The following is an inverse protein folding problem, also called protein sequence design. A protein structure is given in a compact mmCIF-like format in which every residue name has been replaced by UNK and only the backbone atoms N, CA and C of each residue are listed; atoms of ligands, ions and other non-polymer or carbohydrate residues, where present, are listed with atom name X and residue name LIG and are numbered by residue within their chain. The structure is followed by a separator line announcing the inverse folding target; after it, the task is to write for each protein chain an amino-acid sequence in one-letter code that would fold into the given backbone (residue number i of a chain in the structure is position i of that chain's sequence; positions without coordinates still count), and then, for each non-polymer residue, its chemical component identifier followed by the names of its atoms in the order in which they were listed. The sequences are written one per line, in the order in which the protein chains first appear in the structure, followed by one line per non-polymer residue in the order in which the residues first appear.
data_IF_548146437411
#
_entry.id   IF_548146437411
#
_cell.length_a   1.000
_cell.length_b   1.000
_cell.length_c   1.000
_cell.angle_alpha   90.00
_cell.angle_beta   90.00
_cell.angle_gamma   90.00
#
_symmetry.space_group_name_H-M   'P 1'
#
loop_
_entity.id
_entity.type
_entity.pdbx_description
1 polymer ?
#
# COMPACT_ATOMS: atom_id res chain seq x y z
N UNK A 1 -21.69 -7.47 -6.71
CA UNK A 1 -22.43 -8.08 -5.22
C UNK A 1 -21.59 -7.84 -4.46
N UNK A 2 -23.07 -6.82 -3.45
CA UNK A 2 -22.01 -6.73 -2.02
C UNK A 2 -21.89 -7.50 -1.40
N UNK A 3 -20.30 -7.42 -0.85
CA UNK A 3 -19.70 -8.40 0.39
C UNK A 3 -19.89 -8.45 1.08
N UNK A 4 -20.66 -9.45 1.85
CA UNK A 4 -21.42 -9.06 3.47
C UNK A 4 -20.06 -8.95 4.53
N UNK A 5 -19.91 -7.72 4.94
CA UNK A 5 -18.89 -7.84 6.02
C UNK A 5 -19.41 -8.59 7.87
N UNK A 6 -18.59 -9.52 8.20
CA UNK A 6 -19.23 -10.37 9.44
C UNK A 6 -18.89 -9.26 10.06
N UNK A 7 -19.86 -9.35 11.25
CA UNK A 7 -19.89 -8.53 12.64
C UNK A 7 -18.79 -9.47 13.65
N UNK A 8 -18.21 -8.54 14.50
CA UNK A 8 -17.61 -9.14 15.95
C UNK A 8 -18.56 -8.96 16.84
N UNK A 9 -18.90 -9.50 18.26
CA UNK A 9 -19.61 -8.67 19.41
C UNK A 9 -18.22 -9.43 20.13
N UNK A 10 -18.03 -8.07 20.84
CA UNK A 10 -16.95 -8.25 21.80
C UNK A 10 -18.07 -7.75 23.35
N UNK A 11 -17.52 -8.51 24.43
CA UNK A 11 -18.22 -8.69 25.43
C UNK A 11 -17.28 -7.82 26.90
N UNK A 12 -17.48 -6.70 26.99
CA UNK A 12 -16.45 -5.86 28.22
C UNK A 12 -17.04 -5.81 29.13
N UNK A 13 -17.17 -6.79 30.10
CA UNK A 13 -17.93 -6.78 31.34
C UNK A 13 -19.14 -7.11 31.19
N UNK A 14 -19.91 -6.02 31.86
CA UNK A 14 -21.68 -6.19 31.32
C UNK A 14 -22.35 -5.51 30.57
N UNK A 15 -21.71 -4.84 29.29
CA UNK A 15 -21.71 -4.22 28.23
C UNK A 15 -21.30 -5.34 26.89
N UNK A 16 -21.97 -5.33 26.09
CA UNK A 16 -21.77 -6.38 24.58
C UNK A 16 -21.40 -4.37 23.45
N UNK A 17 -20.53 -4.41 23.05
CA UNK A 17 -20.21 -4.18 21.36
C UNK A 17 -19.96 -4.81 20.75
N UNK A 18 -21.42 -4.22 19.30
CA UNK A 18 -20.58 -4.65 18.03
C UNK A 18 -20.82 -3.92 17.14
N UNK A 19 -19.03 -4.89 16.39
CA UNK A 19 -18.33 -3.93 15.61
C UNK A 19 -18.10 -4.89 14.67
N UNK A 20 -18.15 -4.12 12.93
CA UNK A 20 -17.90 -5.08 11.93
C UNK A 20 -16.19 -5.07 12.14
N UNK A 21 -15.64 -6.47 10.76
CA UNK A 21 -14.35 -6.83 11.12
C UNK A 21 -13.55 -5.55 11.30
N UNK A 22 -13.66 -4.48 10.02
CA UNK A 22 -12.31 -3.69 10.15
C UNK A 22 -11.92 -2.97 11.09
N UNK A 23 -13.62 -2.42 11.32
CA UNK A 23 -13.73 -1.38 12.61
C UNK A 23 -13.09 -2.16 13.73
N UNK A 24 -13.02 -3.12 13.84
CA UNK A 24 -12.37 -4.39 15.15
C UNK A 24 -10.92 -4.35 15.08
N UNK A 25 -10.60 -4.76 13.65
CA UNK A 25 -9.29 -4.67 13.66
C UNK A 25 -8.60 -3.08 13.59
N UNK A 26 -9.26 -1.95 12.81
CA UNK A 26 -8.66 -0.64 13.17
C UNK A 26 -8.35 -0.25 14.64
N UNK A 27 -9.36 -0.88 15.75
CA UNK A 27 -9.17 -1.01 16.97
C UNK A 27 -7.34 -1.65 17.77
N UNK A 28 -7.04 -2.21 16.93
CA UNK A 28 -5.33 -3.31 17.10
C UNK A 28 -5.00 -2.30 15.98
N UNK A 29 -5.43 -1.31 15.65
CA UNK A 29 -3.98 -0.45 14.71
C UNK A 29 -3.55 -1.15 13.56
N UNK A 30 -4.78 -1.67 12.56
CA UNK A 30 -4.69 -2.80 11.21
C UNK A 30 -5.49 -1.88 10.73
N UNK A 31 -5.00 -1.76 9.38
CA UNK A 31 -5.66 -0.87 8.40
C UNK A 31 -5.41 -1.99 7.07
N UNK A 32 -6.20 -2.03 6.34
CA UNK A 32 -6.79 -3.12 5.41
C UNK A 32 -6.71 -2.03 3.84
N UNK A 33 -5.55 -2.57 2.50
CA UNK A 33 -5.69 -2.59 1.05
C UNK A 33 -6.14 -3.60 0.63
N UNK A 34 -7.74 -3.55 0.68
CA UNK A 34 -7.69 -5.27 0.35
C UNK A 34 -8.80 -5.45 -1.72
N UNK A 35 -8.24 -4.22 -1.80
CA UNK A 35 -8.95 -3.87 -3.15
C UNK A 35 -8.19 -2.97 -3.98
N UNK A 36 -8.61 -2.63 -5.62
CA UNK A 36 -8.11 -1.91 -6.20
C UNK A 36 -8.21 -0.53 -5.63
N UNK A 37 -7.82 0.22 -5.49
CA UNK A 37 -7.45 1.73 -4.84
C UNK A 37 -7.76 2.91 -6.20
N UNK A 38 -9.03 3.24 -5.57
CA UNK A 38 -9.50 4.31 -5.94
C UNK A 38 -9.70 5.57 -4.78
N UNK A 39 -10.55 6.64 -5.12
CA UNK A 39 -10.86 7.51 -4.37
C UNK A 39 -11.29 7.45 -3.24
N UNK A 40 -12.68 6.49 -2.84
CA UNK A 40 -12.95 6.20 -2.00
C UNK A 40 -12.12 5.34 -0.91
N UNK A 41 -11.61 4.61 -1.62
CA UNK A 41 -10.42 3.56 -0.76
C UNK A 41 -9.40 4.68 -0.13
N UNK A 42 -8.90 5.44 -1.00
CA UNK A 42 -7.49 6.31 -0.53
C UNK A 42 -8.53 7.19 1.00
N UNK A 43 -9.60 7.81 0.48
CA UNK A 43 -10.68 8.56 1.67
C UNK A 43 -10.04 7.65 3.05
N UNK A 44 -11.04 6.36 2.72
CA UNK A 44 -11.06 5.51 3.86
C UNK A 44 -9.94 5.31 4.69
N UNK A 45 -8.38 4.97 3.76
CA UNK A 45 -7.15 4.65 4.42
C UNK A 45 -6.54 5.96 4.98
N UNK A 46 -6.67 7.49 4.39
CA UNK A 46 -6.16 8.67 5.08
C UNK A 46 -6.72 9.01 6.23
N UNK A 47 -8.41 8.83 6.69
CA UNK A 47 -9.13 8.80 7.34
C UNK A 47 -8.81 8.22 8.85
N UNK A 48 -8.53 6.87 8.69
CA UNK A 48 -7.94 5.33 9.52
C UNK A 48 -6.80 6.18 9.95
N UNK A 49 -5.99 6.52 9.07
CA UNK A 49 -4.26 6.63 9.86
C UNK A 49 -4.55 8.36 10.62
N UNK A 50 -4.99 9.27 9.82
CA UNK A 50 -5.07 10.09 10.79
C UNK A 50 -5.64 9.72 12.57
N UNK A 51 -7.00 9.08 12.29
CA UNK A 51 -7.57 8.54 13.65
C UNK A 51 -6.61 8.18 14.49
N UNK A 52 -5.90 7.16 13.84
CA UNK A 52 -5.17 6.28 14.73
C UNK A 52 -3.94 7.31 14.91
N UNK A 53 -3.11 8.29 13.94
CA UNK A 53 -2.51 9.16 15.08
C UNK A 53 -2.68 9.93 16.14
N UNK A 54 -3.95 10.34 16.29
CA UNK A 54 -4.54 10.87 16.84
C UNK A 54 -5.16 10.43 17.88
N UNK A 55 -5.25 8.95 18.16
CA UNK A 55 -5.29 8.25 19.31
C UNK A 55 -4.32 7.55 19.66
N UNK A 56 -2.92 7.34 18.83
CA UNK A 56 -1.19 7.41 19.80
C UNK A 56 -0.58 7.34 18.73
N UNK A 57 -0.11 8.59 18.59
CA UNK A 57 0.95 8.68 17.95
C UNK A 57 2.55 8.01 18.01
N UNK A 58 2.73 7.23 19.56
CA UNK A 58 3.90 6.61 19.22
C UNK A 58 3.57 4.90 19.24
N UNK A 59 2.91 4.88 18.61
CA UNK A 59 2.66 3.32 18.25
C UNK A 59 1.96 3.42 16.96
N UNK A 60 3.07 2.17 16.65
CA UNK A 60 2.77 1.78 15.02
C UNK A 60 1.68 1.53 14.59
N UNK A 61 1.50 2.05 13.32
CA UNK A 61 0.42 1.54 12.47
C UNK A 61 0.56 0.14 11.29
N UNK A 62 -0.20 -0.73 11.02
CA UNK A 62 0.02 -2.55 10.48
C UNK A 62 -0.90 -2.27 9.19
N UNK A 63 -0.45 -1.74 8.09
CA UNK A 63 -1.11 -2.04 6.83
C UNK A 63 -1.02 -2.87 6.35
N UNK A 64 -2.22 -3.87 6.03
CA UNK A 64 -2.23 -5.13 5.49
C UNK A 64 -2.16 -4.89 3.81
N UNK A 65 -1.49 -4.92 2.65
CA UNK A 65 -1.80 -4.91 1.10
C UNK A 65 -2.01 -5.87 0.64
N UNK A 66 -3.10 -6.13 0.02
CA UNK A 66 -3.88 -7.14 -1.03
C UNK A 66 -4.51 -6.56 -2.50
N UNK A 67 -3.35 -5.92 -2.47
CA UNK A 67 -4.59 -5.02 -4.11
C UNK A 67 -3.86 -4.89 -5.56
N UNK A 68 -4.74 -5.09 -6.18
CA UNK A 68 -4.19 -4.94 -7.87
C UNK A 68 -3.34 -3.67 -8.15
N UNK A 69 -3.20 -2.31 -7.53
CA UNK A 69 -3.18 -1.25 -7.38
C UNK A 69 -4.20 -0.34 -7.96
N UNK A 70 -4.29 0.61 -8.21
CA UNK A 70 -5.32 1.33 -8.91
C UNK A 70 -4.70 2.70 -9.12
N UNK A 71 -5.84 3.85 -8.96
CA UNK A 71 -5.61 5.16 -9.38
C UNK A 71 -4.11 5.88 -9.01
N UNK A 72 -3.48 6.08 -9.49
CA UNK A 72 -2.34 6.70 -9.13
C UNK A 72 -1.85 7.85 -8.24
N UNK A 73 -3.42 9.30 -8.49
CA UNK A 73 -3.33 9.88 -7.95
C UNK A 73 -3.69 9.68 -6.11
N UNK A 74 -5.16 8.92 -6.26
CA UNK A 74 -5.59 8.39 -4.57
C UNK A 74 -3.99 7.41 -4.22
N UNK A 75 -3.52 6.93 -4.64
CA UNK A 75 -2.49 5.64 -4.07
C UNK A 75 -1.32 6.75 -3.40
N UNK A 76 -0.88 8.05 -4.18
CA UNK A 76 -0.34 8.98 -4.07
C UNK A 76 -0.86 9.86 -2.66
N UNK A 77 -1.86 10.24 -2.80
CA UNK A 77 -2.60 10.49 -1.23
C UNK A 77 -2.36 9.58 -0.58
N UNK A 78 -2.69 8.66 -0.41
CA UNK A 78 -1.81 7.39 0.63
C UNK A 78 -0.88 7.55 1.09
N UNK A 79 0.19 7.12 -0.34
CA UNK A 79 1.53 7.43 0.53
C UNK A 79 1.74 8.76 1.04
N UNK A 80 1.48 9.84 0.77
CA UNK A 80 1.80 11.27 1.40
C UNK A 80 1.34 11.19 2.76
N UNK A 81 -0.05 10.52 3.00
CA UNK A 81 -0.33 10.74 4.38
C UNK A 81 0.21 9.73 5.68
N UNK A 82 0.99 8.61 4.50
CA UNK A 82 1.79 7.44 5.68
C UNK A 82 3.23 8.17 5.73
N UNK A 83 3.55 9.04 4.70
CA UNK A 83 4.72 9.77 5.17
C UNK A 83 4.72 11.03 5.83
N UNK A 84 3.74 11.38 6.27
CA UNK A 84 2.85 12.51 7.31
C UNK A 84 2.74 12.81 8.43
N UNK A 85 2.19 10.98 8.50
CA UNK A 85 1.72 10.82 10.25
C UNK A 85 2.85 10.73 11.01
N UNK A 86 2.69 10.25 12.36
CA UNK A 86 3.67 10.57 12.89
C UNK A 86 4.18 9.00 13.23
N UNK A 87 3.34 8.52 13.75
CA UNK A 87 3.66 6.95 13.67
C UNK A 87 4.35 6.20 12.65
N UNK A 88 5.40 5.18 12.70
CA UNK A 88 5.97 4.02 11.92
C UNK A 88 4.84 3.35 11.59
N UNK A 89 4.48 3.09 9.82
CA UNK A 89 3.31 2.64 8.94
C UNK A 89 4.15 1.04 8.61
N UNK A 90 3.95 0.29 9.28
CA UNK A 90 4.36 -1.10 9.17
C UNK A 90 3.72 -1.91 8.50
N UNK A 91 4.14 -2.67 7.09
CA UNK A 91 3.71 -2.76 6.07
C UNK A 91 3.01 -3.83 5.78
N UNK A 92 2.58 -4.87 5.28
CA UNK A 92 2.58 -6.54 4.91
C UNK A 92 2.23 -6.85 3.38
N UNK A 93 2.86 -7.32 2.62
CA UNK A 93 1.97 -7.98 1.36
C UNK A 93 1.08 -9.84 1.75
N UNK A 94 0.07 -9.44 1.72
CA UNK A 94 -0.68 -10.63 1.58
C UNK A 94 -1.37 -11.05 0.86
N UNK A 95 -1.22 -12.08 -0.06
CA UNK A 95 -1.52 -12.11 -1.41
C UNK A 95 -0.64 -11.38 -2.08
N UNK A 96 -0.84 -10.11 -2.68
CA UNK A 96 -0.63 -9.38 -3.85
C UNK A 96 -0.32 -7.94 -3.21
N UNK A 97 0.61 -7.24 -3.84
CA UNK A 97 0.86 -5.80 -4.10
C UNK A 97 1.84 -5.92 -5.63
N UNK A 98 0.42 -5.00 -6.42
CA UNK A 98 1.26 -4.72 -7.86
C UNK A 98 0.77 -3.18 -7.76
N UNK A 99 1.90 -2.24 -8.79
CA UNK A 99 1.28 -0.89 -9.49
C UNK A 99 1.50 -0.23 -8.54
N UNK A 100 0.53 0.77 -7.69
CA UNK A 100 0.08 1.14 -6.43
C UNK A 100 0.69 0.80 -5.68
N UNK A 101 0.02 -0.64 -5.42
CA UNK A 101 0.26 -1.51 -4.31
C UNK A 101 1.38 -1.74 -3.39
N UNK A 102 2.22 -1.87 -4.73
CA UNK A 102 3.92 -2.19 -4.55
C UNK A 102 4.15 -0.63 -3.74
N UNK A 103 4.22 0.33 -4.44
CA UNK A 103 4.54 1.69 -3.87
C UNK A 103 4.38 1.89 -2.39
N UNK A 104 2.75 1.51 -2.17
CA UNK A 104 2.55 1.25 -0.59
C UNK A 104 3.35 0.60 -0.04
N UNK A 105 3.68 -0.76 -0.61
CA UNK A 105 3.95 -1.41 0.24
C UNK A 105 5.73 -1.03 0.61
N UNK A 106 6.27 -1.01 -0.62
CA UNK A 106 7.69 -0.39 -0.31
C UNK A 106 7.51 1.44 0.50
N UNK A 107 6.91 1.78 1.22
CA UNK A 107 6.29 3.36 2.02
C UNK A 107 6.70 3.03 2.77
N UNK A 108 6.70 1.62 3.08
CA UNK A 108 6.77 1.94 5.08
C UNK A 108 7.75 1.81 5.44
N UNK A 109 7.84 2.20 6.95
CA UNK A 109 9.02 2.40 7.87
C UNK A 109 10.06 0.99 7.45
N UNK A 110 11.07 2.15 7.41
CA UNK A 110 12.27 0.61 7.18
C UNK A 110 12.50 -0.21 8.40
N UNK A 111 12.91 -1.01 7.20
CA UNK A 111 12.68 -2.13 8.88
C UNK A 111 11.59 -3.06 9.11
N UNK A 112 10.61 -2.64 8.99
CA UNK A 112 9.23 -2.66 8.84
C UNK A 112 8.26 -3.15 8.28
N UNK A 113 8.94 -3.52 6.81
CA UNK A 113 7.90 -3.85 5.39
C UNK A 113 8.45 -5.38 5.44
N UNK A 114 7.19 -5.97 4.83
CA UNK A 114 7.06 -6.96 5.09
C UNK A 114 6.25 -8.00 4.17
N UNK A 115 6.88 -9.47 3.88
CA UNK A 115 5.83 -10.06 2.69
C UNK A 115 5.90 -11.34 3.20
N UNK A 116 4.52 -12.08 3.02
CA UNK A 116 4.50 -13.21 2.80
C UNK A 116 4.75 -14.21 1.89
N UNK A 117 5.27 -15.74 2.43
CA UNK A 117 6.20 -16.19 1.30
C UNK A 117 5.43 -16.75 -0.35
N UNK A 118 3.85 -16.95 -0.38
CA UNK A 118 3.51 -16.81 -1.25
C UNK A 118 2.94 -15.48 -1.85
N UNK A 119 3.07 -14.03 -1.34
CA UNK A 119 2.52 -12.96 -2.16
C UNK A 119 3.59 -12.56 -3.64
N UNK A 120 2.75 -12.14 -4.25
CA UNK A 120 3.37 -11.62 -5.67
C UNK A 120 3.30 -9.87 -5.69
N UNK A 121 4.63 -9.39 -6.24
CA UNK A 121 5.02 -8.25 -5.78
C UNK A 121 5.08 -7.95 -7.61
N UNK A 122 4.65 -6.55 -7.97
CA UNK A 122 4.65 -6.42 -9.31
C UNK A 122 4.80 -4.93 -9.37
N UNK A 123 5.65 -4.40 -9.83
CA UNK A 123 6.24 -2.62 -10.29
C UNK A 123 6.15 -2.61 -11.84
N UNK A 124 5.61 -1.40 -12.13
CA UNK A 124 5.55 -1.22 -13.61
C UNK A 124 5.24 0.48 -13.29
N UNK A 125 5.23 1.00 -14.91
CA UNK A 125 4.89 2.01 -14.79
C UNK A 125 3.26 2.57 -15.51
N UNK A 126 2.99 4.02 -14.81
CA UNK A 126 1.42 4.37 -15.02
C UNK A 126 0.94 3.78 -16.08
N UNK A 127 -0.23 2.61 -16.10
CA UNK A 127 -1.05 3.14 -17.73
C UNK A 127 -1.85 3.86 -17.95
N UNK A 128 -2.20 4.45 -19.37
CA UNK A 128 -3.47 5.33 -19.39
C UNK A 128 -3.71 5.44 -20.84
N UNK A 129 -4.47 6.14 -20.82
CA UNK A 129 -5.06 6.76 -22.28
C UNK A 129 -5.42 7.90 -22.38
N UNK A 130 -5.55 8.16 -23.30
CA UNK A 130 -5.68 9.56 -23.57
C UNK A 130 -6.61 10.30 -25.32
N UNK A 131 -7.89 10.69 -25.35
CA UNK A 131 -8.80 10.91 -26.53
C UNK A 131 -9.50 12.70 -26.10
N UNK A 132 -9.08 12.89 -27.01
CA UNK A 132 -9.56 14.58 -27.44
C UNK A 132 -9.10 15.13 -28.40
N UNK A 133 -8.69 17.03 -28.18
CA UNK A 133 -8.28 17.31 -29.50
C UNK A 133 -6.36 17.35 -29.08
N UNK A 134 -5.66 17.48 -30.09
CA UNK A 134 -4.48 17.42 -29.79
C UNK A 134 -3.62 17.67 -28.79
N UNK A 135 -3.90 19.65 -28.74
CA UNK A 135 -3.49 20.39 -27.42
C UNK A 135 -3.80 19.40 -25.82
N UNK A 136 -5.40 19.13 -25.60
CA UNK A 136 -5.14 18.14 -24.57
C UNK A 136 -5.13 17.01 -24.65
N UNK A 137 -4.71 16.34 -25.45
CA UNK A 137 -3.66 14.72 -25.62
C UNK A 137 -2.38 15.22 -25.14
N UNK A 138 -1.79 16.20 -25.54
CA UNK A 138 -0.03 16.68 -25.26
C UNK A 138 -0.14 16.85 -23.57
N UNK A 139 -0.86 17.86 -22.99
CA UNK A 139 -1.38 18.32 -21.66
C UNK A 139 -1.11 16.78 -20.97
N UNK A 140 -2.50 16.09 -20.72
CA UNK A 140 -2.39 15.07 -20.41
C UNK A 140 -1.05 14.09 -20.32
N UNK A 141 -0.45 13.74 -21.32
CA UNK A 141 0.46 12.96 -21.72
C UNK A 141 1.64 13.50 -21.34
N UNK A 142 2.01 14.81 -21.01
CA UNK A 142 2.90 15.30 -20.52
C UNK A 142 2.55 14.99 -18.80
N UNK A 143 1.44 15.09 -17.78
CA UNK A 143 0.93 14.69 -16.38
C UNK A 143 1.23 13.43 -16.53
N UNK A 144 0.91 12.53 -17.48
CA UNK A 144 1.16 11.05 -17.06
C UNK A 144 2.90 10.91 -17.26
N UNK A 145 3.40 11.37 -17.61
CA UNK A 145 4.98 11.51 -17.69
C UNK A 145 5.52 11.71 -16.56
N UNK A 146 5.01 12.88 -15.70
CA UNK A 146 5.34 13.63 -14.55
C UNK A 146 4.61 12.48 -13.45
N UNK A 147 3.72 11.98 -13.36
CA UNK A 147 3.23 10.86 -12.90
C UNK A 147 4.33 9.71 -12.75
N UNK A 148 4.88 9.48 -13.76
CA UNK A 148 5.78 8.20 -14.48
C UNK A 148 7.01 8.56 -13.40
N UNK A 149 7.57 9.86 -13.46
CA UNK A 149 8.83 9.93 -13.13
C UNK A 149 8.76 10.53 -11.34
N UNK A 150 7.58 10.08 -10.92
CA UNK A 150 7.39 11.14 -9.75
C UNK A 150 7.55 9.43 -8.55
N UNK A 151 6.63 8.54 -9.33
CA UNK A 151 6.22 7.01 -8.90
C UNK A 151 7.75 6.18 -9.03
N UNK A 152 8.60 6.14 -9.89
CA UNK A 152 10.21 6.18 -10.15
C UNK A 152 11.05 6.66 -9.09
N UNK A 153 10.76 7.92 -8.79
CA UNK A 153 11.51 8.18 -7.76
C UNK A 153 11.56 7.78 -6.43
N UNK A 154 10.02 7.46 -6.37
CA UNK A 154 10.01 6.98 -4.39
C UNK A 154 10.00 5.63 -4.39
N UNK A 155 10.13 4.97 -5.32
CA UNK A 155 10.30 3.47 -5.91
C UNK A 155 11.79 3.35 -5.52
N UNK A 156 12.82 4.43 -6.25
CA UNK A 156 14.24 4.51 -6.24
C UNK A 156 14.13 4.67 -4.85
N UNK A 157 13.76 5.84 -3.44
CA UNK A 157 14.42 6.22 -2.62
C UNK A 157 13.67 5.04 -1.50
N UNK A 158 12.77 4.08 -1.76
CA UNK A 158 12.33 3.23 -0.68
C UNK A 158 13.07 2.31 -0.75
N UNK A 159 13.59 2.23 -2.65
CA UNK A 159 14.46 0.73 -2.63
C UNK A 159 15.86 0.46 -2.04
N UNK A 160 16.50 2.36 -2.69
CA UNK A 160 17.78 2.22 -2.52
C UNK A 160 18.43 1.62 -3.81
N UNK A 161 17.71 1.25 -4.84
CA UNK A 161 17.93 1.26 -6.11
C UNK A 161 18.40 2.39 -6.90
N UNK A 162 18.87 2.26 -8.24
CA UNK A 162 19.74 3.19 -9.22
C UNK A 162 18.43 3.89 -9.61
N UNK A 163 17.91 4.81 -9.82
CA UNK A 163 16.62 5.77 -10.69
C UNK A 163 16.59 4.91 -11.94
N UNK A 164 17.97 4.79 -12.63
CA UNK A 164 18.23 4.13 -13.89
C UNK A 164 17.37 2.56 -13.78
N UNK A 165 18.00 1.74 -13.01
CA UNK A 165 17.15 0.51 -12.30
C UNK A 165 15.98 0.50 -12.61
N UNK A 166 15.13 1.40 -11.85
CA UNK A 166 14.02 1.33 -11.53
C UNK A 166 12.84 1.66 -13.04
N UNK A 167 13.48 2.50 -13.53
CA UNK A 167 13.26 3.49 -14.98
C UNK A 167 13.20 1.70 -15.96
N UNK A 168 13.95 0.78 -15.78
CA UNK A 168 14.11 -0.02 -16.90
C UNK A 168 13.34 -1.00 -16.07
N UNK A 169 13.46 -1.55 -14.89
CA UNK A 169 12.32 -2.27 -14.50
C UNK A 169 11.03 -2.06 -14.66
N UNK A 170 10.35 -0.47 -14.55
CA UNK A 170 8.79 -0.92 -14.70
C UNK A 170 8.93 -0.24 -16.27
N UNK A 171 9.37 -0.07 -17.04
CA UNK A 171 8.99 -0.17 -18.44
C UNK A 171 7.86 -1.32 -18.50
N UNK A 172 8.21 -2.13 -18.39
CA UNK A 172 6.63 -2.99 -18.59
C UNK A 172 6.81 -3.93 -16.90
N UNK A 173 5.77 -5.02 -16.98
CA UNK A 173 5.43 -5.59 -15.65
C UNK A 173 6.50 -6.24 -15.20
N UNK A 174 7.11 -5.79 -13.82
CA UNK A 174 7.90 -6.45 -13.24
C UNK A 174 8.03 -7.49 -12.18
N UNK A 175 7.27 -8.74 -12.25
CA UNK A 175 6.55 -9.42 -11.58
C UNK A 175 8.03 -10.24 -10.46
N UNK A 176 8.13 -10.21 -9.28
CA UNK A 176 8.84 -10.57 -7.88
C UNK A 176 7.85 -11.46 -7.11
N UNK A 177 8.92 -12.80 -6.50
CA UNK A 177 8.51 -13.43 -5.53
C UNK A 177 8.70 -12.41 -4.18
N UNK A 178 8.15 -12.80 -3.08
CA UNK A 178 8.71 -12.28 -1.77
C UNK A 178 9.91 -12.30 -1.45
N UNK A 179 10.74 -13.21 -1.93
CA UNK A 179 12.43 -12.99 -1.56
C UNK A 179 12.81 -12.23 -2.74
N UNK A 180 11.93 -12.25 -4.01
CA UNK A 180 12.49 -11.45 -4.97
C UNK A 180 12.91 -9.87 -4.45
N UNK A 181 11.51 -9.73 -4.28
CA UNK A 181 11.38 -8.03 -3.90
C UNK A 181 12.18 -7.77 -2.38
N UNK A 182 12.19 -8.55 -1.34
CA UNK A 182 13.21 -8.74 -0.17
C UNK A 182 14.57 -8.18 -0.98
N UNK A 183 15.66 -8.92 -1.70
CA UNK A 183 16.41 -8.38 -2.69
C UNK A 183 16.19 -7.45 -3.54
N UNK A 184 15.42 -6.61 -4.39
CA UNK A 184 15.05 -5.19 -4.73
C UNK A 184 14.83 -4.73 -3.21
N UNK A 185 14.33 -4.76 -2.57
CA UNK A 185 14.81 -3.75 -1.41
C UNK A 185 12.93 -3.22 -1.19
N UNK A 186 12.14 -3.59 -1.92
CA UNK A 186 10.52 -3.28 -1.26
C UNK A 186 10.16 -4.09 -0.35
N UNK A 187 10.38 -4.91 0.09
CA UNK A 187 10.02 -5.41 1.65
C UNK A 187 11.84 -5.60 2.13
N UNK A 188 11.00 -5.81 3.59
CA UNK A 188 12.47 -5.83 4.58
C UNK A 188 12.71 -7.29 4.76
N UNK A 189 12.20 -7.97 5.08
CA UNK A 189 12.05 -9.05 5.43
C UNK A 189 10.21 -10.15 4.94
N UNK A 190 10.55 -11.77 4.49
CA UNK A 190 9.57 -12.68 4.73
C UNK A 190 9.63 -13.17 5.73
N UNK A 191 8.08 -13.07 5.97
CA UNK A 191 7.49 -13.51 7.07
C UNK A 191 7.10 -14.74 6.97
N UNK A 192 8.00 -16.14 7.55
CA UNK A 192 7.62 -17.75 7.26
C UNK A 192 6.24 -17.87 7.95
N UNK A 193 6.77 -18.05 9.20
CA UNK A 193 6.00 -18.11 10.66
C UNK A 193 5.80 -17.79 11.44
N UNK A 194 4.76 -17.51 12.22
CA UNK A 194 4.63 -16.77 13.81
C UNK A 194 4.56 -18.17 14.76
N UNK A 195 4.92 -19.48 14.13
CA UNK A 195 5.28 -20.33 14.71
C UNK A 195 6.37 -20.35 14.94
N UNK A 196 6.80 -20.42 17.13
CA UNK A 196 8.39 -20.87 16.96
C UNK A 196 8.34 -21.92 16.60
N UNK A 197 9.60 -22.05 15.52
CA UNK A 197 10.37 -23.60 15.14
C UNK A 197 10.48 -23.86 16.78
N UNK A 198 9.75 -25.21 16.84
CA UNK A 198 10.95 -25.65 18.09
C UNK A 198 11.87 -26.01 18.30
#
# INVERSE_FOLDING_TARGET
MSILVPMVIEQTGRTERAYDIYSRLLKDRIVFVGTPIDDNVANIVIAQLLFLQMENAEKDINMYVNSPGGHVTSGLAIYDTMQFVKPDVATYCVGQATSMGAVLLAAGAKGKRHGLPHSRIMIHQPWGGVQGQAADINIQAKEILRLKDRIENILAHHTGKPLDKIKKDTDRDFFMTAEEAKEYGIVDTVVDSIKKKK
#
